data_IF_546535291669
#
_entry.id   IF_546535291669
#
_cell.length_a   1.000
_cell.length_b   1.000
_cell.length_c   1.000
_cell.angle_alpha   90.00
_cell.angle_beta   90.00
_cell.angle_gamma   90.00
#
_symmetry.space_group_name_H-M   'P 1'
#
loop_
_entity.id
_entity.type
_entity.pdbx_description
1 polymer ?
#
# COMPACT_ATOMS: atom_id res chain seq x y z
N UNK A 1 9.02 13.74 4.12
CA UNK A 1 8.04 13.00 3.50
C UNK A 1 7.43 12.48 4.98
N UNK A 2 6.38 12.46 4.81
CA UNK A 2 5.65 11.43 5.85
C UNK A 2 5.31 10.29 5.56
N UNK A 3 5.87 8.94 5.86
CA UNK A 3 5.67 7.92 5.24
C UNK A 3 4.41 7.34 5.98
N UNK A 4 4.20 5.85 5.22
CA UNK A 4 2.98 5.44 5.21
C UNK A 4 2.44 5.32 6.77
N UNK A 5 3.50 4.29 7.31
CA UNK A 5 3.55 4.23 8.98
C UNK A 5 2.68 5.55 9.99
N UNK A 6 2.94 6.79 9.62
CA UNK A 6 2.78 7.59 10.06
C UNK A 6 0.90 8.43 9.61
N UNK A 7 0.33 7.73 8.69
CA UNK A 7 -0.67 8.02 8.54
C UNK A 7 -1.72 7.15 9.45
N UNK A 8 -3.06 8.16 9.33
CA UNK A 8 -4.48 8.12 10.59
C UNK A 8 -4.91 6.36 9.97
N UNK A 9 -4.85 5.31 11.07
CA UNK A 9 -5.49 4.35 10.95
C UNK A 9 -6.99 4.31 10.11
N UNK A 10 -6.69 3.30 8.92
CA UNK A 10 -8.50 3.22 8.17
C UNK A 10 -8.21 2.35 7.57
N UNK A 11 -9.21 1.89 7.30
CA UNK A 11 -9.84 0.98 6.24
C UNK A 11 -8.62 0.88 4.87
N UNK A 12 -8.06 -0.31 4.49
CA UNK A 12 -7.48 -0.45 3.17
C UNK A 12 -7.30 -1.71 2.41
N UNK A 13 -7.39 -1.68 1.27
CA UNK A 13 -7.35 -2.99 0.42
C UNK A 13 -5.56 -3.59 0.35
N UNK A 14 -5.69 -4.49 0.54
CA UNK A 14 -4.49 -5.43 -0.50
C UNK A 14 -4.70 -6.41 -1.32
N UNK A 15 -3.75 -6.05 -2.22
CA UNK A 15 -4.31 -6.82 -3.79
C UNK A 15 -2.73 -7.08 -4.45
N UNK A 16 -2.71 -8.57 -5.05
CA UNK A 16 -1.55 -8.07 -6.13
C UNK A 16 -1.44 -7.97 -7.43
N UNK A 17 -0.33 -7.54 -8.13
CA UNK A 17 0.00 -7.32 -9.30
C UNK A 17 -0.93 -7.55 -10.54
N UNK A 18 -1.67 -8.72 -10.52
CA UNK A 18 -2.18 -9.33 -11.39
C UNK A 18 -3.85 -9.50 -11.09
N UNK A 19 -4.39 -9.07 -9.64
CA UNK A 19 -5.86 -9.00 -9.35
C UNK A 19 -6.00 -10.09 -9.48
N UNK A 20 -5.44 -11.27 -8.73
CA UNK A 20 -6.05 -12.49 -8.74
C UNK A 20 -6.99 -12.64 -7.44
N UNK A 21 -6.77 -11.99 -6.60
CA UNK A 21 -6.94 -11.79 -4.92
C UNK A 21 -7.20 -10.33 -4.59
N UNK A 22 -8.11 -10.01 -4.17
CA UNK A 22 -8.45 -8.67 -2.98
C UNK A 22 -8.69 -8.75 -1.44
N UNK A 23 -7.86 -8.64 -0.63
CA UNK A 23 -8.50 -8.41 0.76
C UNK A 23 -8.68 -7.06 0.99
N UNK A 24 -9.94 -6.78 1.88
CA UNK A 24 -10.72 -5.61 2.70
C UNK A 24 -9.99 -5.84 4.07
N UNK A 25 -9.54 -4.98 4.59
CA UNK A 25 -8.61 -4.54 5.89
C UNK A 25 -9.39 -3.75 6.44
N UNK A 26 -9.50 -3.72 8.10
CA UNK A 26 -9.73 -2.80 8.70
C UNK A 26 -9.07 -2.87 10.28
N UNK A 27 -7.53 -3.06 9.76
CA UNK A 27 -6.87 -2.97 11.29
C UNK A 27 -6.36 -1.41 11.27
N UNK A 28 -5.57 -1.02 12.72
CA UNK A 28 -5.61 -0.33 13.31
C UNK A 28 -3.75 0.06 12.89
N UNK A 29 -3.42 -0.90 12.18
CA UNK A 29 -1.71 -0.70 11.44
C UNK A 29 -1.75 -1.33 10.45
N UNK A 30 -1.51 -0.10 9.20
CA UNK A 30 -0.88 -0.87 7.80
C UNK A 30 0.45 -2.04 8.16
N UNK A 31 0.43 -3.21 6.52
CA UNK A 31 1.23 -3.80 7.12
C UNK A 31 2.51 -3.33 6.58
N UNK A 32 3.41 -4.71 6.46
CA UNK A 32 4.68 -4.52 5.92
C UNK A 32 5.10 -5.90 4.97
N UNK A 33 5.32 -6.38 4.37
CA UNK A 33 5.16 -6.70 3.27
C UNK A 33 6.97 -6.97 2.75
N UNK A 34 7.62 -6.19 2.94
CA UNK A 34 9.21 -6.41 2.60
C UNK A 34 9.41 -7.55 2.67
N UNK A 35 9.42 -8.10 3.25
CA UNK A 35 9.89 -9.89 2.98
C UNK A 35 9.24 -10.82 2.17
N UNK A 36 8.21 -10.51 1.86
CA UNK A 36 7.28 -11.51 0.77
C UNK A 36 7.85 -11.89 -0.16
N UNK A 37 8.93 -10.76 -0.82
CA UNK A 37 9.65 -10.54 -1.95
C UNK A 37 8.11 -10.65 -3.32
N UNK A 38 7.03 -10.33 -3.41
CA UNK A 38 6.19 -10.51 -4.24
C UNK A 38 5.56 -8.88 -4.40
N UNK A 39 4.82 -8.47 -5.32
CA UNK A 39 4.59 -6.94 -5.86
C UNK A 39 2.70 -6.97 -4.84
N UNK A 40 2.91 -6.43 -3.80
CA UNK A 40 2.04 -6.32 -3.38
C UNK A 40 1.72 -4.81 -2.92
N UNK A 41 0.47 -4.55 -3.37
CA UNK A 41 -0.24 -3.60 -3.50
C UNK A 41 -1.00 -3.08 -2.21
N UNK A 42 -1.28 -1.88 -1.37
CA UNK A 42 -1.72 -1.31 -0.42
C UNK A 42 -2.76 0.03 -0.83
N UNK A 43 -3.77 0.09 -0.89
CA UNK A 43 -4.43 0.90 -1.28
C UNK A 43 -5.42 1.63 -0.05
N UNK A 44 -5.61 2.68 -0.03
CA UNK A 44 -6.26 3.49 1.42
C UNK A 44 -8.02 3.42 0.88
N UNK A 45 -8.52 3.23 1.58
CA UNK A 45 -10.15 3.10 0.94
C UNK A 45 -10.56 3.93 0.46
N UNK A 46 -10.41 5.24 0.45
CA UNK A 46 -10.83 6.29 -0.32
C UNK A 46 -9.46 6.57 -1.42
N UNK A 47 -8.66 6.41 -1.82
CA UNK A 47 -7.41 5.83 -2.70
C UNK A 47 -6.44 7.25 -2.46
N UNK A 48 -6.46 8.14 -1.00
CA UNK A 48 -5.67 9.33 -0.71
C UNK A 48 -4.27 9.21 -1.24
N UNK A 49 -3.77 7.45 -0.66
CA UNK A 49 -2.55 6.87 -1.24
C UNK A 49 -2.59 5.46 -1.37
N UNK A 50 -1.87 5.08 -1.68
CA UNK A 50 -1.55 3.66 -2.16
C UNK A 50 0.47 3.23 -2.51
N UNK A 51 0.49 2.25 -1.54
CA UNK A 51 1.76 1.86 -1.41
C UNK A 51 2.26 0.53 -1.67
N UNK A 52 3.43 -0.07 -2.51
CA UNK A 52 3.37 -0.85 -3.45
C UNK A 52 4.94 -1.44 -2.77
N UNK A 53 4.61 -3.02 -2.21
CA UNK A 53 6.04 -3.88 -1.86
C UNK A 53 6.32 -4.59 -3.20
N UNK A 54 8.09 -4.13 -3.71
CA UNK A 54 8.12 -4.68 -4.64
C UNK A 54 9.05 -6.00 -4.73
N UNK A 55 8.67 -6.84 -5.62
CA UNK A 55 10.07 -8.36 -5.68
C UNK A 55 11.47 -7.84 -6.21
N UNK A 56 11.75 -6.88 -6.60
CA UNK A 56 12.66 -6.48 -7.31
C UNK A 56 13.77 -5.78 -6.02
N UNK A 57 13.38 -4.86 -5.49
CA UNK A 57 13.66 -4.12 -4.24
C UNK A 57 13.41 -4.04 -3.14
N UNK A 58 13.33 -4.74 -2.62
CA UNK A 58 12.54 -5.10 -1.08
C UNK A 58 13.58 -4.16 -0.07
N UNK A 59 14.40 -4.01 -0.14
CA UNK A 59 15.54 -3.39 0.94
C UNK A 59 15.30 -1.82 0.82
N UNK A 60 14.51 -1.23 -0.30
CA UNK A 60 14.47 -0.25 -0.80
C UNK A 60 12.88 0.17 0.26
N UNK A 61 12.56 -0.50 0.48
CA UNK A 61 10.95 -0.50 1.84
C UNK A 61 9.91 0.16 0.04
N UNK A 62 8.45 0.05 1.01
CA UNK A 62 7.41 0.37 -0.25
C UNK A 62 7.33 1.93 -1.01
N UNK A 63 7.33 1.59 -2.04
CA UNK A 63 7.16 2.69 -2.61
C UNK A 63 5.88 3.29 -2.41
N UNK A 64 5.38 4.45 -2.12
CA UNK A 64 4.28 5.57 -1.97
C UNK A 64 4.23 6.41 -2.77
N UNK A 65 2.74 6.07 -3.31
CA UNK A 65 2.34 7.51 -3.80
C UNK A 65 1.23 8.06 -3.70
N UNK A 66 0.48 9.23 -3.42
CA UNK A 66 -0.32 10.10 -3.40
C UNK A 66 -1.39 10.32 -4.38
N UNK A 67 -2.49 10.51 -4.12
CA UNK A 67 -3.34 11.01 -5.26
C UNK A 67 -2.90 12.44 -5.46
N UNK A 68 -3.08 12.34 -6.77
CA UNK A 68 -2.89 13.88 -7.14
C UNK A 68 -3.77 14.94 -6.96
N UNK A 69 -3.31 16.10 -6.45
CA UNK A 69 -4.48 17.05 -6.40
C UNK A 69 -5.51 17.44 -7.87
N UNK A 70 -4.69 17.05 -8.95
CA UNK A 70 -5.17 17.42 -10.05
C UNK A 70 -6.17 15.90 -10.62
N UNK A 71 -6.06 15.09 -10.16
CA UNK A 71 -6.98 13.61 -10.69
C UNK A 71 -8.30 13.68 -10.21
N UNK A 72 -8.81 14.23 -11.61
CA UNK A 72 -10.85 14.38 -11.41
C UNK A 72 -11.41 13.13 -10.20
#
# INVERSE_FOLDING_TARGET
MIGYQKQWPAPYVVFNENNDWAYSCTFDRYPDFTSFQADIYVAHHNMKWTMVFTHEQPDLGPYLAFKSENAD
#
